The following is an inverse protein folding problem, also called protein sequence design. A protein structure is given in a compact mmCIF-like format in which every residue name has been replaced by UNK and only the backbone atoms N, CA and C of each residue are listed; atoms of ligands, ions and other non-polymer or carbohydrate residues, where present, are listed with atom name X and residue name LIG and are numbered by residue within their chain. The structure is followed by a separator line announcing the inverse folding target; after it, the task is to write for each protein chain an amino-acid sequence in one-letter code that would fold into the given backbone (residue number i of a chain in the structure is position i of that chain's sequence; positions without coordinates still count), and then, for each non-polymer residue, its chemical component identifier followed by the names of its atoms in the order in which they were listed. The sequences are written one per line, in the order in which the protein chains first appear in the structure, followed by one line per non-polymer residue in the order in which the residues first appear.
data_IF_863838941512
#
_entry.id   IF_863838941512
#
_cell.length_a   1.000
_cell.length_b   1.000
_cell.length_c   1.000
_cell.angle_alpha   90.00
_cell.angle_beta   90.00
_cell.angle_gamma   90.00
#
_symmetry.space_group_name_H-M   'P 1'
#
loop_
_entity.id
_entity.type
_entity.pdbx_description
1 polymer ?
#
# COMPACT_ATOMS: atom_id res chain seq x y z
N UNK A 1 1.83 6.74 2.19
CA UNK A 1 -0.05 6.89 1.73
C UNK A 1 -0.98 6.57 2.86
N UNK A 2 -1.12 5.25 3.28
CA UNK A 2 -1.90 5.04 4.11
C UNK A 2 -1.94 5.67 5.53
N UNK A 3 -0.67 6.05 5.85
CA UNK A 3 -0.62 6.50 7.46
C UNK A 3 -1.40 8.22 7.50
N UNK A 4 -0.22 8.56 6.42
CA UNK A 4 -0.97 10.13 5.57
C UNK A 4 -2.47 10.07 5.87
N UNK A 5 -3.31 9.30 4.75
CA UNK A 5 -4.58 8.78 4.91
C UNK A 5 -5.20 8.74 6.19
N UNK A 6 -4.83 7.90 7.35
CA UNK A 6 -4.89 7.83 8.69
C UNK A 6 -4.97 9.12 9.67
N UNK A 7 -4.00 9.24 9.17
CA UNK A 7 -3.61 11.68 10.43
C UNK A 7 -4.82 12.31 9.63
N UNK A 8 -4.59 12.38 7.92
CA UNK A 8 -6.05 12.97 7.27
C UNK A 8 -7.66 12.71 8.07
N UNK A 9 -7.70 11.48 7.84
CA UNK A 9 -9.19 10.81 8.68
C UNK A 9 -9.76 11.66 9.54
N UNK A 10 -8.76 11.66 10.39
CA UNK A 10 -9.58 12.81 11.72
C UNK A 10 -10.01 14.16 10.84
N UNK A 11 -10.10 14.69 10.24
CA UNK A 11 -10.10 15.82 9.47
C UNK A 11 -12.50 15.44 9.25
N UNK A 12 -13.26 15.97 10.02
CA UNK A 12 -14.19 16.45 9.34
C UNK A 12 -14.68 17.29 8.53
N UNK A 13 -14.81 17.14 7.36
CA UNK A 13 -14.81 18.68 6.74
C UNK A 13 -16.38 18.94 6.70
N UNK A 14 -16.20 20.65 6.85
CA UNK A 14 -17.92 21.18 7.54
C UNK A 14 -18.99 20.94 6.26
N UNK A 15 -18.62 20.21 4.98
CA UNK A 15 -19.62 20.06 4.04
C UNK A 15 -18.80 19.39 3.43
N UNK A 16 -19.61 18.66 2.04
CA UNK A 16 -19.13 17.93 0.99
C UNK A 16 -17.88 18.64 -0.05
N UNK A 17 -17.21 17.74 0.41
CA UNK A 17 -15.74 18.10 -0.25
C UNK A 17 -16.07 18.66 -1.76
N UNK A 18 -15.58 19.43 -2.30
CA UNK A 18 -15.58 19.73 -3.81
C UNK A 18 -15.00 18.77 -4.69
N UNK A 19 -15.79 18.55 -5.87
CA UNK A 19 -15.31 17.48 -7.09
C UNK A 19 -15.67 16.09 -6.80
N UNK A 20 -16.48 16.03 -5.51
CA UNK A 20 -17.09 14.57 -4.91
C UNK A 20 -15.87 13.27 -4.26
N UNK A 21 -14.55 13.82 -4.13
CA UNK A 21 -13.76 13.33 -3.11
C UNK A 21 -14.22 12.82 -1.64
N UNK A 22 -13.56 12.35 -1.04
CA UNK A 22 -13.85 12.07 0.33
C UNK A 22 -12.69 12.75 1.26
N UNK A 23 -11.48 12.25 0.56
CA UNK A 23 -9.93 12.74 1.68
C UNK A 23 -10.25 14.50 1.25
N UNK A 24 -10.35 15.08 2.38
CA UNK A 24 -9.44 16.42 2.47
C UNK A 24 -8.31 17.01 1.57
N UNK A 25 -7.46 16.21 2.35
CA UNK A 25 -5.96 16.53 1.73
C UNK A 25 -5.77 16.26 0.18
N UNK A 26 -6.93 14.90 -0.47
CA UNK A 26 -6.83 15.59 -1.65
C UNK A 26 -7.38 16.27 -2.75
N UNK A 27 -8.74 16.93 -2.04
CA UNK A 27 -9.49 18.27 -2.40
C UNK A 27 -8.45 19.25 -2.26
N UNK A 28 -7.53 19.18 -1.39
CA UNK A 28 -6.76 20.20 -1.27
C UNK A 28 -5.44 20.42 -2.29
N UNK A 29 -5.14 19.30 -2.47
CA UNK A 29 -3.98 18.91 -3.76
C UNK A 29 -4.56 19.33 -5.16
N UNK A 30 -5.91 18.77 -5.08
CA UNK A 30 -6.66 19.54 -6.72
C UNK A 30 -7.52 20.68 -6.59
N UNK A 31 -7.01 21.48 -5.48
CA UNK A 31 -8.03 22.92 -5.34
C UNK A 31 -7.21 23.32 -7.12
N UNK A 32 -9.07 24.04 -7.65
CA UNK A 32 -8.41 24.91 -8.88
C UNK A 32 -8.57 26.31 -8.20
N UNK A 33 -8.50 26.80 -7.10
CA UNK A 33 -9.04 28.48 -6.71
C UNK A 33 -8.57 28.37 -4.89
N UNK A 34 -7.42 29.32 -4.57
CA UNK A 34 -7.21 29.31 -3.12
C UNK A 34 -8.76 30.16 -2.35
N UNK A 35 -8.84 30.82 -3.13
CA UNK A 35 -10.49 31.30 -2.34
C UNK A 35 -11.20 30.18 -1.74
N UNK A 36 -11.44 28.79 -1.92
CA UNK A 36 -12.33 27.60 -1.70
C UNK A 36 -11.93 26.91 -0.87
N UNK A 37 -10.36 27.32 0.01
CA UNK A 37 -9.73 26.48 0.84
C UNK A 37 -10.89 26.50 2.10
N UNK A 38 -11.43 27.35 2.72
CA UNK A 38 -12.55 27.49 3.77
C UNK A 38 -13.63 26.73 3.20
N UNK A 39 -13.77 25.85 2.12
CA UNK A 39 -14.59 24.88 2.12
C UNK A 39 -14.40 23.42 2.08
N UNK A 40 -13.12 23.51 2.22
CA UNK A 40 -12.76 21.99 2.73
C UNK A 40 -12.17 22.02 3.82
N UNK A 41 -11.35 22.98 5.23
CA UNK A 41 -11.07 23.29 6.12
C UNK A 41 -11.45 24.35 6.70
N UNK A 42 -11.30 24.10 8.58
CA UNK A 42 -12.04 25.48 8.91
C UNK A 42 -10.76 26.32 9.72
N UNK A 43 -10.88 27.14 9.77
CA UNK A 43 -9.41 27.84 10.12
C UNK A 43 -8.63 27.74 11.55
N UNK A 44 -9.23 26.72 12.29
CA UNK A 44 -8.17 25.54 13.25
C UNK A 44 -8.11 24.70 12.74
N UNK A 45 -8.51 24.07 11.42
CA UNK A 45 -7.76 22.89 11.15
C UNK A 45 -6.52 23.11 10.33
N UNK A 46 -5.94 24.64 10.00
CA UNK A 46 -5.14 24.86 9.22
C UNK A 46 -3.72 24.17 9.59
N UNK A 47 -3.73 24.47 11.18
CA UNK A 47 -2.07 24.10 11.40
C UNK A 47 -1.74 22.51 11.70
N UNK A 48 -3.12 21.73 11.86
CA UNK A 48 -3.02 20.27 11.89
C UNK A 48 -3.12 19.79 10.31
N UNK A 49 -3.49 20.53 9.59
CA UNK A 49 -3.40 20.35 7.81
C UNK A 49 -1.85 20.13 7.55
N UNK A 50 -1.13 21.48 7.88
CA UNK A 50 0.28 21.96 7.69
C UNK A 50 0.80 21.08 8.54
N UNK A 51 0.80 20.37 9.93
CA UNK A 51 1.23 19.39 10.27
C UNK A 51 1.78 18.23 9.25
N UNK A 52 0.22 17.82 8.83
CA UNK A 52 0.03 16.89 7.83
C UNK A 52 1.25 16.91 6.74
N UNK A 53 0.83 18.04 6.41
CA UNK A 53 1.67 18.03 4.82
C UNK A 53 3.39 18.24 5.25
N UNK A 54 3.19 18.47 6.46
CA UNK A 54 5.16 18.07 7.26
C UNK A 54 5.82 16.86 7.13
N UNK A 55 4.30 15.95 7.71
CA UNK A 55 5.27 14.64 8.30
C UNK A 55 5.22 13.60 6.98
N UNK A 56 4.33 14.74 5.79
CA UNK A 56 3.97 13.94 3.97
C UNK A 56 6.05 14.06 3.26
N UNK A 57 6.35 14.53 3.86
CA UNK A 57 8.15 14.34 3.61
C UNK A 57 8.30 13.26 3.72
N UNK A 58 7.87 12.82 4.73
CA UNK A 58 9.11 11.44 5.38
C UNK A 58 8.39 10.52 4.60
N UNK A 59 7.22 10.43 4.15
CA UNK A 59 6.56 9.62 3.34
C UNK A 59 6.85 9.44 1.74
N UNK A 60 7.45 11.09 1.03
CA UNK A 60 7.48 11.23 -0.34
C UNK A 60 9.38 10.22 -0.06
N UNK A 61 9.98 10.44 0.98
CA UNK A 61 11.26 10.04 1.09
C UNK A 61 11.27 8.22 0.92
N UNK A 62 10.18 7.59 1.75
CA UNK A 62 9.81 6.11 2.00
C UNK A 62 9.44 5.41 0.89
N UNK A 63 8.61 5.97 0.08
CA UNK A 63 8.07 5.40 -1.54
C UNK A 63 9.13 5.65 -2.14
N UNK A 64 9.77 6.99 -2.35
CA UNK A 64 10.75 7.42 -3.16
C UNK A 64 11.93 6.09 -3.54
N UNK A 65 12.19 5.91 -2.27
CA UNK A 65 13.59 4.84 -1.89
C UNK A 65 12.98 3.66 -2.41
N UNK A 66 11.77 3.07 -2.17
CA UNK A 66 11.24 1.44 -2.47
C UNK A 66 11.17 1.38 -3.60
N UNK A 67 10.22 2.18 -4.92
CA UNK A 67 10.25 2.39 -5.69
C UNK A 67 11.60 2.46 -6.61
N UNK A 68 12.21 3.42 -6.41
CA UNK A 68 14.05 3.37 -7.08
C UNK A 68 14.47 1.68 -6.86
N UNK A 69 14.59 1.55 -5.58
CA UNK A 69 15.09 0.15 -5.34
C UNK A 69 14.35 -1.31 -6.23
N UNK A 70 12.92 -1.12 -6.16
CA UNK A 70 12.50 -1.97 -7.22
C UNK A 70 12.82 -1.55 -8.48
N UNK A 71 12.90 -0.57 -9.41
CA UNK A 71 13.32 -0.25 -10.89
C UNK A 71 15.21 -0.89 -10.15
N UNK A 72 15.65 -0.39 -9.64
CA UNK A 72 17.14 -0.95 -9.94
C UNK A 72 17.45 -2.48 -9.93
N UNK A 73 16.36 -3.08 -9.17
CA UNK A 73 16.06 -4.87 -9.03
C UNK A 73 15.28 -5.01 -10.80
N UNK A 74 14.81 -4.25 -11.16
CA UNK A 74 14.29 -4.17 -12.97
C UNK A 74 15.22 -4.15 -13.45
N UNK A 75 15.92 -2.88 -13.61
CA UNK A 75 17.33 -2.85 -14.07
C UNK A 75 18.56 -3.90 -14.01
N UNK A 76 18.55 -4.59 -13.17
CA UNK A 76 19.86 -5.69 -13.05
C UNK A 76 19.39 -6.57 -14.27
N UNK A 77 18.16 -6.88 -14.23
CA UNK A 77 17.67 -8.35 -14.96
C UNK A 77 18.39 -8.03 -16.29
N UNK A 78 18.02 -7.43 -16.96
CA UNK A 78 18.43 -6.95 -18.36
C UNK A 78 17.40 -6.71 -19.13
N UNK A 79 17.81 -7.34 -20.48
CA UNK A 79 16.61 -7.06 -21.69
C UNK A 79 15.79 -5.85 -21.39
N UNK A 80 14.41 -6.36 -21.87
CA UNK A 80 13.65 -5.67 -22.15
C UNK A 80 12.87 -4.80 -20.01
N UNK A 81 13.48 -5.57 -19.14
CA UNK A 81 13.05 -5.14 -17.65
C UNK A 81 14.22 -4.12 -17.64
N UNK A 82 15.26 -3.66 -18.26
CA UNK A 82 16.18 -2.60 -18.20
C UNK A 82 15.21 -0.94 -18.39
N UNK A 83 14.55 -1.19 -19.30
CA UNK A 83 13.43 -0.13 -19.92
C UNK A 83 12.76 -0.17 -18.58
N UNK A 84 12.10 -0.89 -18.05
CA UNK A 84 10.23 -0.97 -17.25
C UNK A 84 11.80 -0.55 -15.92
N UNK A 85 12.64 -0.86 -15.71
CA UNK A 85 13.18 -0.22 -14.32
C UNK A 85 13.80 0.91 -14.47
N UNK A 86 14.28 1.75 -15.56
CA UNK A 86 14.77 2.85 -16.09
C UNK A 86 13.26 3.92 -15.71
N UNK A 87 12.10 3.51 -16.28
CA UNK A 87 10.83 3.92 -16.46
C UNK A 87 9.80 4.30 -14.58
N UNK A 88 10.36 2.92 -14.29
CA UNK A 88 10.06 3.36 -12.47
C UNK A 88 11.02 4.17 -12.04
N UNK A 89 11.98 4.17 -12.03
CA UNK A 89 12.90 5.23 -11.59
C UNK A 89 12.61 6.34 -11.86
N UNK A 90 12.49 6.70 -13.17
CA UNK A 90 12.28 8.33 -13.89
C UNK A 90 11.14 8.74 -12.96
N UNK A 91 10.07 8.06 -13.50
CA UNK A 91 8.89 8.05 -13.10
C UNK A 91 8.66 8.48 -11.44
N UNK A 92 9.29 7.89 -10.22
CA UNK A 92 8.90 8.00 -9.42
C UNK A 92 10.22 9.50 -8.59
N UNK A 93 11.22 9.20 -8.84
CA UNK A 93 12.11 10.47 -9.48
C UNK A 93 11.26 12.01 -9.30
N UNK A 94 10.68 11.64 -10.56
CA UNK A 94 9.71 13.30 -11.15
C UNK A 94 8.49 12.99 -10.04
N UNK A 95 7.79 12.10 -9.47
CA UNK A 95 7.07 12.35 -8.95
C UNK A 95 7.01 13.16 -7.49
N UNK A 96 8.36 12.31 -6.96
CA UNK A 96 9.04 12.95 -5.45
C UNK A 96 9.23 14.63 -5.65
N UNK A 97 9.80 14.98 -6.85
CA UNK A 97 10.07 16.30 -7.32
C UNK A 97 8.48 17.18 -7.45
N UNK A 98 8.02 16.32 -7.82
CA UNK A 98 6.24 17.33 -7.70
C UNK A 98 5.83 17.17 -6.50
N UNK A 99 5.83 16.13 -5.86
CA UNK A 99 5.26 15.84 -4.38
C UNK A 99 6.04 16.84 -3.29
N UNK A 100 7.45 17.28 -3.40
CA UNK A 100 7.97 18.12 -2.85
C UNK A 100 7.25 19.71 -3.24
N UNK A 101 6.92 20.44 -4.36
CA UNK A 101 6.25 21.02 -4.76
C UNK A 101 5.19 21.50 -4.68
N UNK A 102 4.41 20.20 -4.57
CA UNK A 102 2.68 20.70 -3.99
C UNK A 102 2.58 20.78 -2.37
N UNK A 103 3.30 20.00 -1.95
CA UNK A 103 3.42 20.19 -0.31
C UNK A 103 3.71 21.53 0.31
N UNK A 104 4.69 22.24 -0.83
CA UNK A 104 4.94 23.60 -0.92
C UNK A 104 4.06 24.41 -0.56
N UNK A 105 3.32 24.22 -1.81
CA UNK A 105 2.15 25.08 -2.41
C UNK A 105 0.60 24.87 -1.34
N UNK A 106 0.72 23.73 -0.96
CA UNK A 106 -0.19 23.82 0.08
C UNK A 106 -0.18 24.14 1.26
N UNK A 107 1.41 24.45 1.54
CA UNK A 107 1.50 25.22 3.15
C UNK A 107 1.62 26.76 2.96
N UNK A 108 2.04 27.32 1.36
CA UNK A 108 1.83 28.89 1.11
C UNK A 108 0.15 28.91 1.23
N UNK A 109 -0.35 28.14 0.91
CA UNK A 109 -1.81 28.56 0.36
C UNK A 109 -2.71 28.12 1.92
N UNK A 110 -2.24 27.25 2.90
CA UNK A 110 -2.42 27.51 4.04
C UNK A 110 -2.19 28.75 4.94
N UNK A 111 -1.05 29.13 4.41
CA UNK A 111 -0.66 30.44 5.16
C UNK A 111 -1.62 31.69 4.77
N UNK A 112 -1.81 31.32 3.82
CA UNK A 112 -3.01 32.14 3.28
C UNK A 112 -2.24 33.07 1.80
N UNK A 113 -1.45 32.61 1.21
CA UNK A 113 -0.89 32.85 -0.02
C UNK A 113 -1.16 32.01 -1.29
N UNK A 114 -1.69 32.70 -1.87
CA UNK A 114 -2.32 31.13 -3.37
C UNK A 114 -2.34 32.36 -4.68
N UNK A 115 -0.33 32.47 -4.18
CA UNK A 115 0.41 32.95 -5.43
C UNK A 115 0.52 31.61 -6.33
N UNK A 116 0.53 30.62 -5.47
CA UNK A 116 0.81 29.02 -6.60
C UNK A 116 -0.26 28.23 -5.88
N UNK A 117 -1.01 27.58 -6.85
CA UNK A 117 -1.97 26.36 -6.80
C UNK A 117 -1.09 25.03 -6.58
N UNK A 118 -1.71 23.86 -5.69
CA UNK A 118 -0.78 22.71 -5.52
C UNK A 118 -1.12 21.75 -7.09
N UNK A 119 -2.42 21.91 -7.49
CA UNK A 119 -2.72 21.51 -8.69
C UNK A 119 -1.97 20.60 -9.34
N UNK A 120 -1.70 21.59 -10.38
CA UNK A 120 -0.32 21.20 -11.65
C UNK A 120 0.34 19.97 -11.24
N UNK A 121 1.36 20.34 -10.01
CA UNK A 121 2.13 19.45 -9.52
C UNK A 121 1.38 18.18 -8.81
N UNK A 122 0.26 18.00 -7.81
CA UNK A 122 -0.36 16.84 -7.84
C UNK A 122 -1.36 16.03 -9.29
N UNK A 123 -1.20 16.90 -9.83
CA UNK A 123 -1.69 15.72 -11.26
C UNK A 123 -0.12 15.52 -11.60
N UNK A 124 0.65 16.25 -11.84
CA UNK A 124 2.12 15.37 -12.20
C UNK A 124 2.52 14.28 -11.17
N UNK A 125 2.73 14.66 -10.12
CA UNK A 125 3.00 13.47 -9.21
C UNK A 125 1.86 12.52 -9.22
N UNK A 126 0.60 12.46 -9.45
CA UNK A 126 -0.38 11.09 -9.23
C UNK A 126 -0.41 10.59 -10.63
N UNK A 127 0.52 11.75 -12.21
CA UNK A 127 0.52 10.56 -13.32
C UNK A 127 1.64 9.84 -12.80
N UNK A 128 2.63 9.96 -12.58
CA UNK A 128 3.69 9.71 -12.41
C UNK A 128 3.89 8.30 -11.48
N UNK A 129 3.67 8.61 -10.49
CA UNK A 129 2.48 7.42 -9.83
C UNK A 129 2.50 6.47 -10.32
N UNK A 130 1.57 6.37 -11.20
CA UNK A 130 0.33 5.26 -11.78
C UNK A 130 1.61 4.82 -13.13
N UNK A 131 2.44 5.56 -13.83
CA UNK A 131 3.59 4.89 -14.40
C UNK A 131 4.40 4.15 -13.33
N UNK A 132 5.04 4.59 -12.94
CA UNK A 132 6.16 3.86 -11.63
C UNK A 132 5.17 2.70 -11.15
N UNK A 133 4.52 2.57 -11.10
CA UNK A 133 3.19 1.41 -11.00
C UNK A 133 3.23 0.31 -11.74
N UNK A 134 3.21 0.88 -12.72
CA UNK A 134 2.28 0.26 -13.96
C UNK A 134 3.96 -0.13 -14.67
N UNK A 135 5.13 0.00 -14.55
CA UNK A 135 6.42 -0.26 -14.98
C UNK A 135 6.82 -1.17 -14.26
N UNK A 136 6.67 -1.19 -12.73
CA UNK A 136 6.49 -1.77 -11.66
C UNK A 136 6.06 -3.13 -11.82
N UNK A 137 4.71 -3.30 -11.89
CA UNK A 137 4.14 -4.38 -12.07
C UNK A 137 4.51 -5.69 -12.25
N UNK A 138 5.61 -5.75 -13.09
CA UNK A 138 5.78 -7.33 -13.63
C UNK A 138 6.69 -8.07 -12.72
N UNK A 139 7.17 -6.98 -11.98
CA UNK A 139 8.21 -7.58 -10.70
C UNK A 139 7.26 -9.13 -9.87
N UNK A 140 5.96 -8.55 -10.00
CA UNK A 140 5.24 -9.71 -9.21
C UNK A 140 5.10 -11.04 -10.02
N UNK A 141 5.13 -11.05 -11.37
CA UNK A 141 5.29 -12.12 -12.45
C UNK A 141 6.33 -13.30 -11.99
N UNK A 142 6.14 -14.26 -11.16
CA UNK A 142 7.45 -15.62 -10.78
C UNK A 142 6.99 -16.86 -11.37
N UNK A 143 7.24 -17.43 -12.24
CA UNK A 143 6.52 -18.63 -12.81
C UNK A 143 6.95 -19.49 -12.24
N UNK A 144 7.97 -19.42 -11.70
CA UNK A 144 8.93 -20.73 -10.77
C UNK A 144 7.89 -20.66 -9.16
N UNK A 145 7.65 -19.96 -8.84
CA UNK A 145 6.44 -19.51 -7.40
C UNK A 145 5.38 -20.50 -7.48
N UNK A 146 5.30 -21.15 -5.91
CA UNK A 146 4.31 -21.79 -5.96
C UNK A 146 3.03 -21.65 -6.12
N UNK A 147 1.90 -22.87 -6.27
CA UNK A 147 0.75 -21.93 -7.31
C UNK A 147 -0.09 -20.73 -6.37
N UNK A 148 -0.24 -20.99 -4.90
CA UNK A 148 -0.54 -19.65 -4.35
C UNK A 148 -0.09 -18.87 -4.53
N UNK A 149 1.18 -18.41 -4.61
CA UNK A 149 2.50 -17.19 -4.50
C UNK A 149 2.16 -17.19 -6.21
N UNK A 150 1.91 -17.63 -7.03
CA UNK A 150 1.83 -17.19 -8.26
C UNK A 150 0.48 -16.93 -8.58
N UNK A 151 -0.65 -17.59 -8.04
CA UNK A 151 -2.02 -16.51 -7.91
C UNK A 151 -1.91 -15.43 -7.28
N UNK A 152 -1.14 -15.01 -6.18
CA UNK A 152 -1.13 -13.97 -6.11
C UNK A 152 -0.63 -13.23 -6.46
N UNK A 153 0.89 -13.27 -7.11
CA UNK A 153 1.51 -12.68 -7.52
C UNK A 153 1.09 -11.91 -9.15
N UNK A 154 0.00 -13.01 -10.10
CA UNK A 154 -0.80 -12.83 -10.55
C UNK A 154 -1.74 -11.78 -10.71
N UNK A 155 -2.42 -11.64 -9.47
CA UNK A 155 -3.33 -10.51 -9.08
C UNK A 155 -3.36 -9.68 -8.61
N UNK A 156 -1.49 -9.50 -7.89
CA UNK A 156 -0.88 -8.11 -7.38
C UNK A 156 -0.69 -7.50 -9.21
N UNK A 157 -0.24 -8.19 -10.04
CA UNK A 157 0.28 -7.94 -11.27
C UNK A 157 -0.81 -7.01 -12.31
N UNK A 158 -1.68 -7.93 -12.29
CA UNK A 158 -3.03 -7.53 -13.29
C UNK A 158 -4.00 -6.38 -12.15
N UNK A 159 -3.75 -5.93 -11.04
CA UNK A 159 -4.47 -5.26 -10.44
C UNK A 159 -3.94 -3.72 -10.70
N UNK A 160 -2.36 -3.88 -10.28
CA UNK A 160 -1.36 -2.91 -10.36
C UNK A 160 -1.54 -2.42 -12.15
N UNK A 161 -1.20 -3.43 -12.77
CA UNK A 161 -1.36 -2.57 -14.46
C UNK A 161 -2.83 -2.21 -14.50
N UNK A 162 -4.21 -2.48 -14.02
CA UNK A 162 -5.00 -1.89 -14.64
C UNK A 162 -5.66 -0.59 -13.46
N UNK A 163 -4.71 -0.46 -12.27
CA UNK A 163 -4.90 0.75 -11.24
C UNK A 163 -3.64 1.59 -12.53
N UNK A 164 -2.90 1.26 -12.46
CA UNK A 164 -1.97 2.24 -13.76
C UNK A 164 -2.62 2.95 -14.59
N UNK A 165 -3.42 1.95 -15.48
CA UNK A 165 -4.40 2.39 -16.32
C UNK A 165 -5.27 3.21 -16.22
N UNK A 166 -5.96 2.68 -15.41
CA UNK A 166 -7.12 3.77 -14.57
C UNK A 166 -6.81 4.81 -14.13
N UNK A 167 -5.65 4.84 -13.61
CA UNK A 167 -4.99 6.53 -12.91
C UNK A 167 -4.37 7.44 -13.67
N UNK A 168 -4.00 6.69 -15.26
CA UNK A 168 -2.97 7.78 -15.97
C UNK A 168 -4.20 8.59 -16.65
N UNK A 169 -5.50 7.61 -17.12
CA UNK A 169 -6.74 8.09 -17.20
C UNK A 169 -7.57 9.29 -16.79
N UNK A 170 -7.44 8.53 -15.43
CA UNK A 170 -8.01 10.01 -14.27
C UNK A 170 -7.58 11.44 -14.17
N UNK A 171 -6.18 10.98 -14.13
CA UNK A 171 -5.27 12.30 -14.73
C UNK A 171 -5.51 13.10 -15.74
N UNK A 172 -5.52 12.20 -16.64
CA UNK A 172 -5.93 12.67 -18.35
C UNK A 172 -6.92 13.50 -18.24
N UNK A 173 -7.87 13.09 -17.68
CA UNK A 173 -9.88 13.91 -17.70
C UNK A 173 -9.68 14.61 -16.45
N UNK A 174 -8.56 14.76 -15.70
CA UNK A 174 -8.41 15.40 -14.37
C UNK A 174 -10.07 15.36 -13.55
N UNK A 175 -9.90 13.85 -13.48
CA UNK A 175 -11.16 13.92 -12.42
C UNK A 175 -10.43 13.26 -11.08
N UNK A 176 -11.16 13.99 -10.28
CA UNK A 176 -10.61 13.84 -8.63
C UNK A 176 -10.99 12.49 -8.05
N UNK A 177 -11.80 12.25 -8.69
CA UNK A 177 -12.89 11.75 -8.12
C UNK A 177 -12.41 9.86 -8.42
N UNK A 178 -12.00 9.63 -9.63
CA UNK A 178 -10.98 8.50 -10.06
C UNK A 178 -9.40 8.43 -9.78
N UNK A 179 -9.47 9.39 -9.43
CA UNK A 179 -8.09 9.81 -9.10
C UNK A 179 -7.74 8.83 -7.55
N UNK A 180 -8.79 9.23 -6.89
CA UNK A 180 -9.23 8.75 -5.51
C UNK A 180 -9.26 7.54 -5.39
N UNK A 181 -9.91 7.63 -6.34
CA UNK A 181 -10.87 5.71 -6.42
C UNK A 181 -9.08 4.76 -6.73
N UNK A 182 -8.62 5.31 -8.43
CA UNK A 182 -7.44 4.41 -8.16
C UNK A 182 -6.15 4.47 -7.09
N UNK A 183 -6.41 5.47 -6.59
CA UNK A 183 -5.08 5.49 -4.89
C UNK A 183 -5.26 4.48 -4.26
N UNK A 184 -6.76 4.57 -3.97
CA UNK A 184 -7.08 3.58 -3.13
C UNK A 184 -6.78 2.24 -3.73
N UNK A 185 -7.23 1.73 -4.98
CA UNK A 185 -6.71 0.92 -5.69
C UNK A 185 -5.18 0.17 -5.54
N UNK A 186 -4.89 1.14 -5.83
CA UNK A 186 -2.90 0.87 -5.34
C UNK A 186 -2.68 0.23 -4.07
N UNK A 187 -3.40 1.04 -3.45
CA UNK A 187 -3.29 0.53 -1.66
C UNK A 187 -3.27 -0.47 -1.39
N UNK A 188 -4.18 -1.00 -2.30
CA UNK A 188 -4.85 -3.00 -2.00
C UNK A 188 -3.79 -3.81 -3.06
N UNK A 189 -3.18 -3.07 -4.25
CA UNK A 189 -2.41 -3.75 -5.26
C UNK A 189 -1.13 -3.76 -4.05
N UNK A 190 -0.44 -2.41 -3.80
CA UNK A 190 0.57 -2.72 -2.84
C UNK A 190 0.37 -3.45 -1.49
N UNK A 191 -0.49 -3.46 -1.15
CA UNK A 191 -0.90 -5.28 0.26
C UNK A 191 -0.62 -6.18 -0.19
N UNK A 192 -0.99 -6.88 -1.77
CA UNK A 192 -0.86 -7.83 -2.56
C UNK A 192 0.49 -8.52 -2.67
N UNK A 193 1.22 -7.22 -3.07
CA UNK A 193 2.79 -7.01 -3.65
C UNK A 193 3.64 -7.25 -2.54
N UNK A 194 2.72 -6.65 -1.12
CA UNK A 194 3.93 -6.62 0.08
C UNK A 194 4.19 -8.40 0.54
N UNK A 195 2.73 -8.79 0.14
CA UNK A 195 2.68 -10.30 0.52
C UNK A 195 3.20 -11.23 -0.04
N UNK A 196 3.04 -10.69 -1.03
CA UNK A 196 4.10 -11.57 -2.15
C UNK A 196 5.33 -11.33 -2.15
N UNK A 197 6.32 -10.85 -1.59
CA UNK A 197 7.58 -9.84 -1.82
C UNK A 197 7.99 -10.72 -0.17
N UNK A 198 6.88 -10.83 0.89
CA UNK A 198 7.19 -10.52 2.50
C UNK A 198 7.54 -12.17 2.44
N UNK A 199 6.33 -12.91 2.16
CA UNK A 199 6.43 -14.71 2.31
C UNK A 199 6.99 -15.47 0.93
N UNK A 200 8.02 -14.81 0.88
CA UNK A 200 8.82 -15.00 -0.22
C UNK A 200 9.73 -16.42 0.72
N UNK A 201 10.42 -16.61 1.80
CA UNK A 201 10.99 -17.15 2.37
C UNK A 201 10.26 -17.93 3.02
N UNK A 202 8.68 -17.50 3.50
CA UNK A 202 7.93 -18.63 4.31
C UNK A 202 6.93 -19.65 3.64
N UNK A 203 6.89 -19.10 2.74
CA UNK A 203 5.79 -19.71 1.75
C UNK A 203 6.48 -20.26 0.42
N UNK A 204 7.94 -20.32 0.37
CA UNK A 204 9.05 -20.61 -1.03
C UNK A 204 8.77 -22.30 -1.39
N UNK A 205 8.33 -23.47 -0.45
CA UNK A 205 8.00 -24.22 -0.58
C UNK A 205 6.61 -24.93 -0.43
N UNK A 206 5.97 -23.94 -0.30
CA UNK A 206 3.89 -24.17 -0.11
C UNK A 206 3.75 -24.14 1.61
N UNK A 207 2.61 -24.08 1.64
CA UNK A 207 1.66 -23.92 2.44
C UNK A 207 1.72 -24.60 3.55
N UNK A 208 1.88 -26.26 3.24
CA UNK A 208 2.02 -27.38 4.18
C UNK A 208 3.20 -27.17 4.61
N UNK A 209 4.57 -27.33 3.86
CA UNK A 209 5.66 -26.87 4.50
C UNK A 209 6.10 -25.50 5.45
N UNK A 210 5.31 -24.89 5.17
CA UNK A 210 5.31 -23.42 5.80
C UNK A 210 4.03 -24.15 7.22
N UNK A 211 3.49 -24.64 7.44
CA UNK A 211 2.55 -25.24 8.28
C UNK A 211 3.44 -25.58 9.34
N UNK A 212 3.71 -26.97 8.58
CA UNK A 212 4.85 -27.92 9.11
C UNK A 212 6.12 -26.94 9.99
N UNK A 213 6.52 -26.09 9.56
CA UNK A 213 7.73 -25.42 10.01
C UNK A 213 6.89 -24.22 11.29
N UNK A 214 5.98 -23.99 11.00
CA UNK A 214 4.79 -23.01 12.53
C UNK A 214 4.54 -24.16 13.56
N UNK A 215 4.21 -25.49 13.25
CA UNK A 215 4.12 -26.49 13.95
C UNK A 215 5.20 -26.98 14.45
N UNK A 216 6.13 -27.05 13.83
CA UNK A 216 7.24 -27.27 14.76
C UNK A 216 8.03 -25.86 15.92
N UNK A 217 6.85 -25.29 15.90
CA UNK A 217 7.42 -23.93 16.98
C UNK A 217 7.27 -24.59 18.41
N UNK A 218 7.96 -24.45 19.11
CA UNK A 218 7.69 -24.37 20.63
C UNK A 218 5.95 -24.41 21.48
N UNK A 219 5.56 -23.26 21.21
CA UNK A 219 4.31 -22.97 21.53
C UNK A 219 3.34 -24.02 20.77
N UNK A 220 3.24 -24.02 19.69
CA UNK A 220 2.42 -24.57 18.62
C UNK A 220 2.04 -25.83 18.88
N UNK A 221 3.55 -26.64 19.04
CA UNK A 221 3.61 -27.81 19.21
C UNK A 221 3.00 -28.17 20.59
N UNK A 222 2.70 -27.39 21.65
CA UNK A 222 2.06 -27.36 23.28
C UNK A 222 0.81 -27.56 22.56
N UNK A 223 0.04 -26.74 22.27
CA UNK A 223 -1.39 -26.58 22.08
C UNK A 223 -1.85 -28.04 20.89
N UNK A 224 -0.75 -27.96 19.85
CA UNK A 224 -1.25 -29.27 18.91
C UNK A 224 -1.41 -30.57 20.13
N UNK A 225 -0.49 -30.65 20.41
CA UNK A 225 -0.72 -31.80 21.32
C UNK A 225 -1.39 -31.74 22.64
N UNK A 226 -2.57 -30.82 22.81
CA UNK A 226 -3.38 -30.75 24.35
C UNK A 226 -4.67 -30.91 23.47
N UNK A 227 -4.85 -32.01 24.51
CA UNK A 227 -4.67 -32.79 25.55
C UNK A 227 -4.06 -33.71 25.16
N UNK A 228 -2.41 -33.42 26.52
CA UNK A 228 -1.78 -34.41 26.17
C UNK A 228 -1.90 -36.24 26.48
N UNK A 229 -2.01 -36.89 25.80
CA UNK A 229 -2.63 -38.29 26.21
C UNK A 229 -2.25 -38.80 27.13
N UNK A 230 -1.96 -38.58 28.40
CA UNK A 230 -1.83 -39.07 29.28
C UNK A 230 -3.06 -38.68 30.55
N UNK A 231 -4.14 -38.77 30.00
CA UNK A 231 -5.27 -38.76 30.75
C UNK A 231 -5.79 -40.25 30.75
N UNK A 232 -5.38 -41.53 30.63
CA UNK A 232 -6.12 -42.59 31.36
C UNK A 232 -6.31 -42.32 32.76
N UNK A 233 -7.65 -41.79 32.98
CA UNK A 233 -8.54 -42.17 34.02
C UNK A 233 -8.57 -43.76 34.00
N UNK A 234 -7.80 -44.01 35.02
CA UNK A 234 -8.31 -45.36 36.15
C UNK A 234 -9.90 -45.77 35.50
N UNK A 235 -9.80 -46.76 34.57
CA UNK A 235 -11.10 -47.78 34.00
C UNK A 235 -10.58 -48.43 35.04
N UNK A 236 -10.56 -49.74 36.01
CA UNK A 236 -10.41 -50.61 37.04
C UNK A 236 -10.51 -51.82 36.50
N UNK A 237 -9.49 -51.94 35.63
CA UNK A 237 -9.72 -53.60 35.49
C UNK A 237 -9.75 -54.28 36.97
N UNK A 238 -10.76 -54.82 37.16
CA UNK A 238 -11.75 -56.20 38.01
C UNK A 238 -10.47 -57.03 37.61
N UNK A 239 -9.75 -57.33 38.18
CA UNK A 239 -9.14 -58.53 38.17
C UNK A 239 -9.70 -59.91 38.40
N UNK A 240 -10.37 -60.79 37.90
CA UNK A 240 -11.05 -62.16 37.91
C UNK A 240 -10.19 -63.10 38.15
N UNK A 241 -9.74 -63.42 38.91
CA UNK A 241 -8.47 -64.80 39.64
C UNK A 241 -9.38 -66.12 39.00
N UNK A 242 -8.67 -66.15 37.69
CA UNK A 242 -9.20 -68.06 37.38
C UNK A 242 -8.57 -69.08 38.31
N UNK A 243 -8.41 -69.03 39.36
CA UNK A 243 -8.22 -70.26 40.04
C UNK A 243 -8.45 -70.12 41.85
N UNK A 244 -9.87 -70.17 41.90
CA UNK A 244 -10.18 -70.77 43.59
C UNK A 244 -11.80 -71.79 42.77
N UNK A 245 -11.80 -73.21 43.23
CA UNK A 245 -12.68 -74.42 43.18
C UNK A 245 -14.18 -74.14 42.88
#
# INVERSE_FOLDING_TARGET
MAIALAVAGNFKPPRKLPEGVHSPTLALELIRDGSTVSSILRPDEHAKMARAVSIDYLFIATYTIFFTLLGVVLFANGGWWRLLGAMAIVAVIGAAVSDVRENRAMLDLLAGNAARLPRPFSLAKWRLIFIALGAGAPVFWDAKATPLRRWVGFAACALALFVAVEGVFAVQRQDAKLIEVSARRMAIAWVLGEFFLSTERTLRDGVLSALDRLARKRVLNVIANWPSADVDETVGEVIVDPKTI
#
